data_IF_168901736317
#
_entry.id   IF_168901736317
#
_cell.length_a   1.000
_cell.length_b   1.000
_cell.length_c   1.000
_cell.angle_alpha   90.00
_cell.angle_beta   90.00
_cell.angle_gamma   90.00
#
_symmetry.space_group_name_H-M   'P 1'
#
loop_
_entity.id
_entity.type
_entity.pdbx_description
1 polymer ?
#
# COMPACT_ATOMS: atom_id res chain seq x y z
N UNK A 1 52.30 10.65 24.47
CA UNK A 1 51.35 10.75 25.93
C UNK A 1 50.05 9.89 26.02
N UNK A 2 49.74 8.83 26.15
CA UNK A 2 48.51 8.31 26.26
C UNK A 2 47.61 8.70 27.79
N UNK A 3 46.61 9.58 27.23
CA UNK A 3 46.06 9.89 28.84
C UNK A 3 44.94 8.80 29.54
N UNK A 4 45.22 8.33 30.36
CA UNK A 4 44.40 7.26 31.63
C UNK A 4 43.13 7.95 31.58
N UNK A 5 42.30 6.93 30.50
CA UNK A 5 40.85 7.39 30.53
C UNK A 5 40.18 6.87 31.88
N UNK A 6 39.55 8.05 32.29
CA UNK A 6 38.68 7.84 33.25
C UNK A 6 37.39 6.76 33.57
N UNK A 7 37.24 5.92 34.13
CA UNK A 7 36.42 4.67 34.17
C UNK A 7 34.95 4.82 33.30
N UNK A 8 34.30 6.18 33.97
CA UNK A 8 33.06 6.93 33.93
C UNK A 8 33.33 7.55 32.74
N UNK A 9 34.22 7.79 32.01
CA UNK A 9 34.18 8.98 30.53
C UNK A 9 33.91 7.37 29.66
N UNK A 10 34.70 6.00 29.78
CA UNK A 10 34.68 5.08 28.63
C UNK A 10 32.79 5.19 28.86
N UNK A 11 32.66 5.32 29.81
CA UNK A 11 31.05 4.71 30.41
C UNK A 11 29.95 5.41 29.91
N UNK A 12 30.18 6.63 29.92
CA UNK A 12 29.39 7.88 29.29
C UNK A 12 29.43 7.91 27.21
N UNK A 13 30.63 7.83 27.00
CA UNK A 13 31.04 7.76 25.38
C UNK A 13 30.37 6.29 25.28
N UNK A 14 30.44 5.24 25.62
CA UNK A 14 29.58 4.10 25.10
C UNK A 14 28.24 4.37 24.99
N UNK A 15 27.24 4.80 26.36
CA UNK A 15 25.80 4.70 26.36
C UNK A 15 25.42 6.01 25.06
N UNK A 16 26.51 7.17 25.04
CA UNK A 16 26.14 8.10 23.70
C UNK A 16 26.17 7.48 22.11
N UNK A 17 27.43 6.71 22.17
CA UNK A 17 27.12 5.83 20.98
C UNK A 17 26.20 4.98 20.66
N UNK A 18 25.67 4.02 21.67
CA UNK A 18 24.53 3.45 21.57
C UNK A 18 23.22 4.15 21.24
N UNK A 19 23.38 5.35 21.55
CA UNK A 19 22.35 6.31 21.47
C UNK A 19 22.21 6.76 20.18
N UNK A 20 23.14 7.13 19.57
CA UNK A 20 23.72 7.54 18.21
C UNK A 20 23.07 6.47 17.32
N UNK A 21 23.87 5.00 17.63
CA UNK A 21 23.29 4.14 16.50
C UNK A 21 21.93 3.68 16.75
N UNK A 22 21.25 3.62 17.69
CA UNK A 22 19.86 3.56 17.64
C UNK A 22 18.93 4.54 17.16
N UNK A 23 19.49 5.85 17.04
CA UNK A 23 18.92 7.06 16.37
C UNK A 23 19.31 6.66 15.06
N UNK A 24 20.27 6.41 14.34
CA UNK A 24 19.92 5.96 13.13
C UNK A 24 19.73 4.97 12.41
N UNK A 25 19.62 3.46 13.54
CA UNK A 25 19.02 2.62 13.35
C UNK A 25 17.01 2.77 13.21
N UNK A 26 16.91 3.34 13.64
CA UNK A 26 15.21 4.17 13.38
C UNK A 26 14.93 4.69 12.71
N UNK A 27 16.23 5.61 12.11
CA UNK A 27 15.62 6.40 11.05
C UNK A 27 15.71 5.70 9.64
N UNK A 28 16.73 4.42 9.31
CA UNK A 28 16.60 3.90 8.46
C UNK A 28 15.76 2.68 8.17
N UNK A 29 15.17 2.43 9.44
CA UNK A 29 14.06 1.82 9.34
C UNK A 29 12.53 2.27 8.50
N UNK A 30 12.55 3.28 9.59
CA UNK A 30 11.48 4.37 8.97
C UNK A 30 11.66 4.58 7.29
N UNK A 31 12.73 4.91 7.11
CA UNK A 31 12.78 5.85 6.13
C UNK A 31 12.70 4.14 5.08
N UNK A 32 13.02 3.42 4.90
CA UNK A 32 12.53 1.85 4.39
C UNK A 32 11.29 1.60 4.10
N UNK A 33 10.35 1.82 5.19
CA UNK A 33 8.98 1.86 5.52
C UNK A 33 8.04 2.56 4.24
N UNK A 34 8.72 3.69 4.28
CA UNK A 34 7.98 4.93 3.26
C UNK A 34 8.55 4.57 2.13
N UNK A 35 9.56 4.03 1.78
CA UNK A 35 10.06 3.86 0.35
C UNK A 35 9.02 2.57 -0.56
N UNK A 36 8.87 1.12 0.65
CA UNK A 36 8.07 0.19 0.23
C UNK A 36 6.78 0.35 0.41
N UNK A 37 5.94 1.60 1.07
CA UNK A 37 4.92 2.39 0.81
C UNK A 37 4.79 2.87 -0.68
N UNK A 38 5.86 3.96 -1.14
CA UNK A 38 6.06 4.64 -2.62
C UNK A 38 5.47 3.50 -3.59
N UNK A 39 6.33 2.80 -3.36
CA UNK A 39 6.82 1.52 -4.26
C UNK A 39 5.40 0.73 -4.75
N UNK A 40 4.58 0.45 -3.78
CA UNK A 40 3.07 -0.21 -3.89
C UNK A 40 1.55 0.39 -4.23
N UNK A 41 2.53 1.80 -3.74
CA UNK A 41 1.28 2.52 -4.16
C UNK A 41 1.68 2.73 -5.70
N UNK A 42 2.51 3.34 -6.16
CA UNK A 42 2.78 3.09 -7.83
C UNK A 42 2.10 2.08 -8.67
N UNK A 43 2.46 1.10 -7.92
CA UNK A 43 2.49 -0.26 -8.23
C UNK A 43 0.53 -0.68 -8.29
N UNK A 44 0.21 0.31 -7.23
CA UNK A 44 -1.36 -0.18 -7.14
C UNK A 44 -1.83 1.05 -8.40
N UNK A 45 -1.40 2.12 -8.81
CA UNK A 45 -2.11 3.08 -9.44
C UNK A 45 -1.94 2.50 -11.03
N UNK A 46 -0.85 1.77 -11.27
CA UNK A 46 -0.29 0.89 -12.48
C UNK A 46 -1.95 0.23 -12.45
N UNK A 47 -2.37 -0.76 -11.66
CA UNK A 47 -3.00 -1.51 -11.60
C UNK A 47 -4.69 -0.39 -11.70
N UNK A 48 -4.64 0.01 -11.56
CA UNK A 48 -5.77 1.19 -11.74
C UNK A 48 -5.76 1.54 -13.05
N UNK A 49 -4.95 2.21 -13.37
CA UNK A 49 -4.60 2.87 -14.27
C UNK A 49 -4.87 1.68 -15.98
N UNK A 50 -4.51 0.33 -15.70
CA UNK A 50 -5.16 -0.71 -16.99
C UNK A 50 -6.24 -0.81 -16.35
N UNK A 51 -6.73 -1.19 -15.36
CA UNK A 51 -8.34 -1.69 -15.20
C UNK A 51 -9.51 -0.72 -15.86
N UNK A 52 -8.82 0.57 -15.73
CA UNK A 52 -9.97 1.64 -16.48
C UNK A 52 -9.09 1.85 -17.94
N UNK A 53 -7.90 1.31 -18.61
CA UNK A 53 -7.91 1.42 -19.90
C UNK A 53 -9.00 0.23 -20.53
N UNK A 54 -9.33 -0.68 -19.98
CA UNK A 54 -10.08 -2.10 -20.33
C UNK A 54 -11.55 -1.33 -20.15
N UNK A 55 -11.50 -0.40 -19.22
CA UNK A 55 -12.92 -0.17 -19.19
C UNK A 55 -13.74 -0.84 -18.04
N UNK A 56 -13.49 -0.87 -17.46
CA UNK A 56 -14.00 -0.95 -15.56
C UNK A 56 -14.21 -0.21 -14.91
N UNK A 57 -15.24 -0.05 -14.61
CA UNK A 57 -15.96 1.23 -13.60
C UNK A 57 -15.18 1.46 -12.34
N UNK A 58 -15.26 2.53 -11.95
CA UNK A 58 -14.65 3.17 -10.99
C UNK A 58 -14.83 2.10 -9.62
N UNK A 59 -15.95 1.42 -9.53
CA UNK A 59 -16.03 0.77 -8.35
C UNK A 59 -15.08 -0.47 -8.50
N UNK A 60 -14.47 -0.98 -9.41
CA UNK A 60 -13.67 -2.27 -10.15
C UNK A 60 -12.20 -1.57 -10.07
N UNK A 61 -12.29 -0.14 -10.31
CA UNK A 61 -11.34 0.69 -10.13
C UNK A 61 -10.63 0.26 -8.48
N UNK A 62 -11.64 1.06 -7.74
CA UNK A 62 -11.22 1.20 -6.48
C UNK A 62 -10.63 -0.35 -5.90
N UNK A 63 -11.85 -1.22 -6.12
CA UNK A 63 -11.50 -2.54 -5.58
C UNK A 63 -9.75 -2.89 -5.88
N UNK A 64 -9.68 -3.04 -7.33
CA UNK A 64 -8.41 -3.44 -8.08
C UNK A 64 -7.40 -2.59 -7.25
N UNK A 65 -7.32 -0.89 -6.93
CA UNK A 65 -6.41 -0.04 -6.06
C UNK A 65 -6.11 -1.16 -4.36
N UNK A 66 -7.24 -1.16 -3.73
CA UNK A 66 -7.51 -1.90 -2.21
C UNK A 66 -6.90 -3.12 -2.46
N UNK A 67 -6.72 -4.29 -2.86
CA UNK A 67 -6.11 -5.31 -3.34
C UNK A 67 -4.53 -5.10 -3.69
N UNK A 68 -4.19 -4.28 -4.60
CA UNK A 68 -3.00 -3.95 -4.38
C UNK A 68 -1.97 -3.07 -3.50
N UNK A 69 -2.71 -2.95 -2.53
CA UNK A 69 -2.27 -1.95 -1.56
C UNK A 69 -2.30 -2.82 -0.10
N UNK A 70 -2.62 -4.03 -0.50
CA UNK A 70 -2.64 -4.59 0.51
C UNK A 70 -1.62 -5.20 1.88
N UNK A 71 -0.65 -5.23 1.20
CA UNK A 71 1.20 -5.17 1.74
C UNK A 71 1.03 -3.83 2.71
N UNK A 72 0.51 -3.09 2.15
CA UNK A 72 0.95 -1.93 3.32
C UNK A 72 -0.30 -1.17 3.50
N UNK A 73 -1.90 -2.01 3.92
CA UNK A 73 -3.12 -1.50 4.49
C UNK A 73 -3.16 -1.74 5.57
N UNK A 74 -2.36 -2.00 6.62
CA UNK A 74 -2.41 -2.12 7.97
C UNK A 74 -2.72 -3.15 8.48
N UNK A 75 -3.78 -3.14 9.34
CA UNK A 75 -4.41 -4.25 10.13
C UNK A 75 -5.89 -4.55 9.67
N UNK A 76 -6.28 -6.02 9.35
CA UNK A 76 -7.37 -6.57 8.96
C UNK A 76 -8.32 -6.14 10.22
N UNK A 77 -10.00 -5.76 9.76
CA UNK A 77 -10.65 -5.30 10.24
C UNK A 77 -11.73 -5.81 10.18
N UNK A 78 -12.31 -6.73 8.65
CA UNK A 78 -12.93 -7.58 8.75
C UNK A 78 -12.53 -8.93 7.68
N UNK A 79 -12.79 -9.69 8.43
CA UNK A 79 -13.39 -10.45 9.44
C UNK A 79 -12.16 -10.53 10.65
N UNK A 80 -12.67 -10.09 11.61
CA UNK A 80 -12.13 -10.44 13.01
C UNK A 80 -11.40 -11.37 13.30
N UNK A 81 -10.07 -10.97 13.74
CA UNK A 81 -8.92 -12.82 13.76
C UNK A 81 -9.38 -13.52 15.23
N UNK A 82 -9.89 -14.25 14.80
CA UNK A 82 -10.49 -15.41 15.81
C UNK A 82 -11.96 -15.79 15.47
N UNK A 83 -12.60 -14.97 14.22
CA UNK A 83 -13.98 -15.66 13.93
C UNK A 83 -13.96 -16.71 13.22
N UNK A 84 -13.52 -17.95 12.95
CA UNK A 84 -14.23 -19.21 12.64
C UNK A 84 -13.63 -19.38 11.00
N UNK A 85 -12.90 -20.35 10.79
CA UNK A 85 -12.48 -21.03 9.23
C UNK A 85 -11.03 -20.32 9.01
N UNK A 86 -10.02 -21.44 8.73
CA UNK A 86 -9.10 -21.57 8.11
C UNK A 86 -9.63 -20.97 6.86
N UNK A 87 -10.22 -20.19 6.32
CA UNK A 87 -10.19 -19.59 5.49
C UNK A 87 -8.60 -18.77 4.53
N UNK A 88 -8.35 -19.37 3.60
CA UNK A 88 -7.04 -19.22 2.64
C UNK A 88 -6.95 -17.78 2.44
N UNK A 89 -6.46 -16.45 2.74
CA UNK A 89 -6.51 -15.39 2.77
C UNK A 89 -7.00 -14.87 1.18
N UNK A 90 -5.82 -15.78 0.39
CA UNK A 90 -6.78 -15.68 -1.47
C UNK A 90 -7.91 -16.12 -1.92
N UNK A 91 -8.20 -16.62 -0.75
CA UNK A 91 -9.89 -17.05 -1.24
C UNK A 91 -10.64 -16.10 -0.80
N UNK A 92 -10.39 -15.03 0.23
CA UNK A 92 -11.09 -13.99 0.80
C UNK A 92 -10.85 -12.65 -0.32
N UNK A 93 -9.48 -13.09 -0.52
CA UNK A 93 -9.63 -11.99 -1.48
C UNK A 93 -9.98 -12.34 -2.97
N UNK A 94 -10.34 -13.59 -3.69
CA UNK A 94 -11.06 -13.67 -4.52
C UNK A 94 -12.71 -13.07 -4.58
N UNK A 95 -13.06 -13.75 -3.28
CA UNK A 95 -14.36 -13.26 -2.90
C UNK A 95 -14.77 -11.80 -3.50
N UNK A 96 -13.56 -11.00 -2.35
CA UNK A 96 -13.82 -9.75 -2.74
C UNK A 96 -13.78 -9.60 -4.14
N UNK A 97 -13.15 -9.70 -4.73
CA UNK A 97 -12.94 -9.48 -6.27
C UNK A 97 -13.95 -9.52 -6.91
N UNK A 98 -14.58 -10.79 -6.41
CA UNK A 98 -16.08 -11.39 -7.51
C UNK A 98 -16.86 -10.69 -7.09
N UNK A 99 -17.10 -10.41 -5.98
CA UNK A 99 -18.24 -9.48 -5.49
C UNK A 99 -18.74 -8.14 -6.56
N UNK A 100 -19.98 -8.14 -6.95
CA UNK A 100 -20.78 -7.10 -7.79
C UNK A 100 -20.88 -6.05 -6.71
N UNK A 101 -21.21 -6.08 -5.30
CA UNK A 101 -21.96 -5.40 -4.74
C UNK A 101 -21.06 -4.88 -3.39
N UNK A 102 -20.50 -2.76 -3.60
CA UNK A 102 -20.26 -2.83 -2.81
C UNK A 102 -20.33 -3.05 -1.30
N UNK A 103 -21.51 -3.47 -0.97
CA UNK A 103 -21.77 -3.30 0.73
C UNK A 103 -21.33 -5.01 0.96
N UNK A 104 -21.66 -5.86 0.48
CA UNK A 104 -21.25 -7.02 0.22
C UNK A 104 -19.89 -7.08 0.61
N UNK A 105 -19.14 -6.63 -0.75
CA UNK A 105 -17.88 -6.84 -0.44
C UNK A 105 -16.64 -6.15 1.25
N UNK A 106 -17.71 -4.94 1.17
CA UNK A 106 -16.95 -4.96 2.64
C UNK A 106 -17.55 -5.53 3.98
N UNK A 107 -18.47 -6.64 3.85
CA UNK A 107 -18.86 -7.27 4.63
C UNK A 107 -18.06 -9.13 4.56
N UNK A 108 -16.86 -8.81 3.06
CA UNK A 108 -16.42 -10.20 2.91
C UNK A 108 -14.46 -9.87 3.53
N UNK A 109 -14.02 -8.27 3.02
CA UNK A 109 -12.68 -7.91 3.32
C UNK A 109 -12.49 -6.62 3.48
N UNK A 110 -11.97 -6.12 4.90
CA UNK A 110 -11.77 -4.61 4.96
C UNK A 110 -10.40 -4.91 6.16
N UNK A 111 -9.59 -3.71 5.82
CA UNK A 111 -8.18 -3.49 6.08
C UNK A 111 -8.56 -1.59 6.55
N UNK A 112 -7.90 -1.46 7.61
CA UNK A 112 -7.67 -0.10 8.61
C UNK A 112 -7.47 0.68 7.45
N UNK A 113 -6.44 0.52 6.55
CA UNK A 113 -5.67 1.31 5.47
C UNK A 113 -6.86 1.95 4.23
N UNK A 114 -7.56 1.27 3.66
CA UNK A 114 -8.28 1.17 3.10
C UNK A 114 -8.97 2.78 3.33
N UNK A 115 -9.85 3.04 4.38
CA UNK A 115 -10.48 4.42 4.65
C UNK A 115 -10.05 5.30 4.40
N UNK A 116 -8.64 5.42 4.42
CA UNK A 116 -7.55 6.35 4.12
C UNK A 116 -7.13 6.55 2.94
N UNK A 117 -7.70 5.26 2.30
CA UNK A 117 -6.75 5.10 0.61
C UNK A 117 -7.85 6.08 -0.60
N UNK A 118 -7.43 7.34 -0.70
CA UNK A 118 -7.87 7.67 -1.80
C UNK A 118 -7.95 7.57 -3.23
N UNK A 119 -8.61 7.20 -4.38
CA UNK A 119 -8.45 6.97 -5.64
C UNK A 119 -9.10 7.34 -6.64
N UNK A 120 -7.84 8.20 -7.42
CA UNK A 120 -8.77 8.82 -8.50
C UNK A 120 -8.54 7.95 -9.53
N UNK A 121 -9.29 7.00 -10.31
CA UNK A 121 -9.38 6.62 -11.56
C UNK A 121 -8.49 7.29 -12.77
N UNK A 122 -8.94 8.62 -12.75
CA UNK A 122 -8.57 9.32 -14.18
C UNK A 122 -9.13 9.18 -15.09
N UNK A 123 -10.24 10.60 -15.85
CA UNK A 123 -10.64 10.32 -17.35
C UNK A 123 -9.63 10.06 -18.58
N UNK A 124 -8.64 10.72 -18.40
CA UNK A 124 -7.43 10.62 -19.11
C UNK A 124 -6.27 9.81 -19.51
N UNK A 125 -6.49 8.79 -18.49
CA UNK A 125 -4.96 7.57 -18.64
C UNK A 125 -3.86 7.89 -17.47
N UNK A 126 -4.51 8.91 -16.96
CA UNK A 126 -3.42 8.72 -15.43
C UNK A 126 -4.45 8.96 -14.43
N UNK A 127 -3.56 7.53 -13.42
CA UNK A 127 -4.23 7.56 -12.05
C UNK A 127 -3.55 7.50 -11.12
N UNK A 128 -4.26 8.31 -10.35
CA UNK A 128 -3.64 8.68 -8.92
C UNK A 128 -4.04 8.38 -7.66
N UNK A 129 -3.66 7.36 -7.03
CA UNK A 129 -3.53 6.95 -5.63
C UNK A 129 -3.22 7.20 -4.30
N UNK A 130 -3.51 8.09 -3.49
CA UNK A 130 -2.69 8.63 -2.44
C UNK A 130 -3.74 7.35 -0.96
N UNK A 131 -2.44 7.58 -0.27
CA UNK A 131 -2.70 7.02 1.33
C UNK A 131 -2.32 7.67 2.40
N UNK A 132 -3.24 8.59 3.10
CA UNK A 132 -2.94 9.46 4.06
C UNK A 132 -3.00 8.56 4.98
N UNK A 133 -1.69 8.89 6.04
CA UNK A 133 -1.66 8.36 7.57
C UNK A 133 -1.33 9.51 8.25
N UNK A 134 -1.02 9.50 9.73
CA UNK A 134 -0.83 10.61 10.91
C UNK A 134 0.27 10.67 10.82
N UNK A 135 1.58 9.66 9.95
CA UNK A 135 2.83 9.66 10.10
C UNK A 135 3.51 10.34 8.69
N UNK A 136 2.21 9.83 7.41
CA UNK A 136 3.48 10.60 6.32
C UNK A 136 1.68 10.55 5.28
N UNK A 137 2.30 11.73 4.20
CA UNK A 137 1.34 11.45 2.87
C UNK A 137 1.84 10.76 2.15
N UNK A 138 1.45 9.73 1.51
CA UNK A 138 2.25 8.94 0.00
C UNK A 138 1.51 9.12 -0.79
N UNK A 139 1.69 9.03 -2.26
CA UNK A 139 1.11 9.54 -3.69
C UNK A 139 1.81 8.35 -4.33
N UNK A 140 0.96 7.41 -5.24
CA UNK A 140 1.30 6.98 -6.40
C UNK A 140 0.64 7.51 -7.70
N UNK A 141 1.64 7.65 -9.12
CA UNK A 141 0.62 8.23 -10.16
C UNK A 141 1.30 6.94 -10.84
N UNK A 142 0.14 6.90 -12.10
CA UNK A 142 0.72 5.78 -13.36
C UNK A 142 -0.37 6.59 -13.89
N UNK A 143 0.46 6.47 -15.59
CA UNK A 143 -0.69 6.67 -17.03
C UNK A 143 -0.40 5.42 -17.50
N UNK A 144 -1.14 4.72 -18.20
CA UNK A 144 -1.14 4.01 -19.58
C UNK A 144 -1.50 4.41 -20.35
N UNK A 145 -1.11 4.28 -22.02
CA UNK A 145 -0.97 5.46 -23.11
C UNK A 145 -2.46 4.60 -23.45
N UNK A 146 -3.64 5.29 -24.50
CA UNK A 146 -4.27 4.32 -24.80
C UNK A 146 -4.61 3.89 -26.10
N UNK A 147 -3.29 4.08 -26.68
CA UNK A 147 -2.92 2.70 -27.10
C UNK A 147 -3.07 1.32 -27.13
N UNK A 148 -3.53 1.34 -26.13
CA UNK A 148 -3.67 -0.21 -25.54
C UNK A 148 -5.37 -0.67 -26.20
N UNK A 149 -6.21 0.58 -26.13
CA UNK A 149 -7.54 0.00 -26.47
C UNK A 149 -7.91 -0.49 -27.99
N UNK A 150 -6.68 -0.45 -28.47
CA UNK A 150 -6.61 -0.74 -30.50
C UNK A 150 -6.83 -2.24 -30.50
N UNK A 151 -6.54 -2.70 -29.71
CA UNK A 151 -6.21 -4.22 -29.59
C UNK A 151 -7.27 -5.37 -29.45
N UNK A 152 -7.83 -4.53 -28.30
CA UNK A 152 -9.18 -5.28 -28.08
C UNK A 152 -10.31 -5.18 -28.70
N UNK A 153 -10.22 -4.28 -29.61
CA UNK A 153 -11.52 -3.73 -30.43
C UNK A 153 -11.81 -4.01 -31.82
N UNK A 154 -10.34 -5.05 -32.25
CA UNK A 154 -10.13 -5.46 -33.65
C UNK A 154 -10.76 -6.78 -33.86
N UNK A 155 -11.86 -7.62 -32.68
CA UNK A 155 -11.64 -8.86 -32.92
C UNK A 155 -13.48 -9.27 -32.41
N UNK A 156 -14.07 -8.47 -32.81
CA UNK A 156 -15.76 -8.85 -32.97
C UNK A 156 -16.23 -7.92 -34.40
N UNK A 157 -16.18 -8.38 -35.31
CA UNK A 157 -17.14 -7.94 -36.12
C UNK A 157 -17.45 -9.61 -36.74
#
# INVERSE_FOLDING_TARGET
MFGKAHPGQAMIETVLAVLVISFLFFTLFKLSHMLTGKIMLEHAAMRVARARAVGFNDFMCVKTARVAVLPVAGKRLWPSEGEGVDYDESARVRAYLESTDPARARGLLEYEGWERLSVDPGDGGMSVISLKNDWFDLDGQAGVEKGYTYYLGMGVN
#
